data_IF_094971095296
#
_entry.id   IF_094971095296
#
_cell.length_a   1.000
_cell.length_b   1.000
_cell.length_c   1.000
_cell.angle_alpha   90.00
_cell.angle_beta   90.00
_cell.angle_gamma   90.00
#
_symmetry.space_group_name_H-M   'P 1'
#
loop_
_entity.id
_entity.type
_entity.pdbx_description
1 polymer ?
#
# COMPACT_ATOMS: atom_id res chain seq x y z
N UNK A 1 -3.97 -3.36 -58.63
CA UNK A 1 -5.34 -3.68 -58.36
C UNK A 1 -5.52 -5.16 -57.62
N UNK A 2 -6.02 -4.82 -56.46
CA UNK A 2 -6.04 -5.85 -55.78
C UNK A 2 -4.97 -6.03 -54.37
N UNK A 3 -5.57 -6.03 -52.94
CA UNK A 3 -6.23 -5.78 -52.19
C UNK A 3 -6.01 -5.49 -50.99
N UNK A 4 -6.46 -4.30 -50.35
CA UNK A 4 -6.87 -4.36 -48.60
C UNK A 4 -6.55 -5.54 -48.01
N UNK A 5 -5.44 -5.55 -47.10
CA UNK A 5 -6.33 -6.32 -45.85
C UNK A 5 -5.36 -5.91 -44.81
N UNK A 6 -5.94 -5.00 -44.08
CA UNK A 6 -5.65 -4.19 -42.78
C UNK A 6 -5.59 -5.68 -41.81
N UNK A 7 -4.07 -5.79 -41.36
CA UNK A 7 -4.04 -6.45 -40.05
C UNK A 7 -4.32 -5.23 -38.72
N UNK A 8 -5.68 -4.76 -38.62
CA UNK A 8 -5.82 -4.52 -37.48
C UNK A 8 -6.28 -5.34 -36.18
N UNK A 9 -5.09 -6.41 -36.20
CA UNK A 9 -4.89 -7.31 -34.28
C UNK A 9 -5.03 -6.17 -33.56
N UNK A 10 -6.33 -5.67 -33.45
CA UNK A 10 -6.59 -5.35 -31.86
C UNK A 10 -7.12 -6.62 -31.01
N UNK A 11 -5.48 -6.81 -30.46
CA UNK A 11 -5.38 -7.37 -29.24
C UNK A 11 -6.54 -6.87 -28.14
N UNK A 12 -7.96 -7.88 -27.98
CA UNK A 12 -8.34 -7.13 -26.92
C UNK A 12 -8.01 -8.53 -25.92
N UNK A 13 -6.74 -7.74 -25.23
CA UNK A 13 -7.20 -8.15 -24.06
C UNK A 13 -8.06 -8.93 -23.34
N UNK A 14 -8.40 -9.92 -23.22
CA UNK A 14 -10.10 -10.60 -22.77
C UNK A 14 -8.85 -10.17 -20.74
N UNK A 15 -9.64 -8.98 -20.37
CA UNK A 15 -9.34 -8.53 -18.85
C UNK A 15 -10.22 -9.52 -18.17
N UNK A 16 -10.04 -10.79 -18.40
CA UNK A 16 -10.80 -12.20 -17.06
C UNK A 16 -10.79 -11.15 -15.51
N UNK A 17 -12.01 -11.08 -15.58
CA UNK A 17 -12.02 -10.34 -14.23
C UNK A 17 -11.63 -11.54 -12.98
N UNK A 18 -10.59 -11.04 -12.38
CA UNK A 18 -9.69 -11.54 -11.75
C UNK A 18 -10.79 -11.52 -10.01
N UNK A 19 -11.21 -12.19 -9.50
CA UNK A 19 -11.63 -11.45 -8.56
C UNK A 19 -10.34 -11.61 -7.42
N UNK A 20 -10.03 -10.49 -6.74
CA UNK A 20 -9.05 -10.20 -5.93
C UNK A 20 -9.35 -10.28 -4.49
N UNK A 21 -8.77 -11.19 -3.99
CA UNK A 21 -8.87 -11.71 -2.76
C UNK A 21 -8.38 -10.53 -1.44
N UNK A 22 -8.66 -9.10 -2.02
CA UNK A 22 -7.98 -7.61 -0.96
C UNK A 22 -6.80 -8.19 -0.42
N UNK A 23 -5.66 -8.73 -0.75
CA UNK A 23 -4.25 -9.32 -0.21
C UNK A 23 -2.77 -8.72 -0.86
N UNK A 24 -2.19 -8.17 -0.77
CA UNK A 24 -1.02 -8.21 -1.39
C UNK A 24 0.16 -8.60 -0.78
N UNK A 25 1.25 -9.00 -1.44
CA UNK A 25 2.27 -9.78 -1.50
C UNK A 25 3.31 -8.61 -1.52
N UNK A 26 4.36 -8.86 -0.71
CA UNK A 26 5.98 -8.01 -0.48
C UNK A 26 6.89 -8.91 -0.57
N UNK A 27 7.89 -8.87 -0.98
CA UNK A 27 9.43 -9.66 -0.98
C UNK A 27 9.84 -9.43 0.66
N UNK A 28 10.40 -9.91 1.15
CA UNK A 28 10.95 -9.68 2.96
C UNK A 28 12.45 -8.87 3.00
N UNK A 29 12.72 -8.83 1.57
CA UNK A 29 14.10 -8.01 1.19
C UNK A 29 13.63 -6.69 1.02
N UNK A 30 12.30 -6.18 0.63
CA UNK A 30 11.69 -5.03 -0.16
C UNK A 30 10.83 -4.31 1.40
N UNK A 31 10.49 -5.11 2.59
CA UNK A 31 9.64 -4.65 3.60
C UNK A 31 10.44 -2.98 3.74
N UNK A 32 11.79 -2.69 3.90
CA UNK A 32 12.45 -1.28 4.52
C UNK A 32 12.29 -0.54 3.32
N UNK A 33 12.09 -0.42 1.51
CA UNK A 33 11.17 0.05 0.96
C UNK A 33 10.06 0.20 1.02
N UNK A 34 8.94 -0.65 1.34
CA UNK A 34 7.68 -0.64 1.36
C UNK A 34 7.45 0.53 2.45
N UNK A 35 7.88 0.12 3.73
CA UNK A 35 7.92 1.25 5.23
C UNK A 35 8.53 2.59 4.45
N UNK A 36 9.44 2.82 3.66
CA UNK A 36 9.98 4.01 3.61
C UNK A 36 9.02 4.81 2.34
N UNK A 37 8.27 4.10 1.12
CA UNK A 37 7.43 4.52 0.57
C UNK A 37 6.20 5.01 1.25
N UNK A 38 5.71 4.13 1.72
CA UNK A 38 4.35 3.92 2.38
C UNK A 38 4.47 4.71 3.23
N UNK A 39 5.33 5.46 4.51
CA UNK A 39 5.12 5.72 5.90
C UNK A 39 6.31 6.95 5.61
N UNK A 40 7.54 6.75 5.02
CA UNK A 40 8.42 7.74 5.91
C UNK A 40 8.71 8.82 5.00
N UNK A 41 8.63 8.43 3.51
CA UNK A 41 8.67 9.57 2.34
C UNK A 41 7.67 9.61 1.82
N UNK A 42 6.03 8.84 2.09
CA UNK A 42 4.78 9.64 2.07
C UNK A 42 4.15 11.13 2.27
N UNK A 43 4.01 11.75 1.23
CA UNK A 43 3.26 13.05 1.42
C UNK A 43 2.07 12.96 1.40
N UNK A 44 1.27 13.41 2.56
CA UNK A 44 -0.38 13.33 2.82
C UNK A 44 -1.10 14.09 1.51
N UNK A 45 -0.71 14.70 0.73
CA UNK A 45 -1.00 15.81 -0.67
C UNK A 45 -0.85 14.87 -1.84
N UNK A 46 -0.01 13.68 -2.12
CA UNK A 46 0.22 12.62 -2.52
C UNK A 46 -0.93 11.92 -2.42
N UNK A 47 -1.89 11.46 -1.71
CA UNK A 47 -2.62 10.53 -1.25
C UNK A 47 -4.15 10.85 -1.51
N UNK A 48 -4.29 12.55 -1.38
CA UNK A 48 -5.15 13.61 -1.15
C UNK A 48 -6.70 12.96 -2.03
N UNK A 49 -6.26 13.03 -3.71
CA UNK A 49 -6.93 12.29 -4.19
C UNK A 49 -7.54 10.68 -4.66
N UNK A 50 -7.19 9.96 -3.49
CA UNK A 50 -7.48 8.58 -3.83
C UNK A 50 -8.36 8.25 -2.11
N UNK A 51 -9.04 7.26 -2.17
CA UNK A 51 -9.45 6.98 -0.66
C UNK A 51 -9.11 7.38 0.89
N UNK A 52 -9.22 7.61 1.63
CA UNK A 52 -9.27 8.00 2.77
C UNK A 52 -8.39 6.87 3.65
N UNK A 53 -7.43 7.34 3.68
CA UNK A 53 -6.99 6.46 5.02
C UNK A 53 -6.25 5.39 4.05
N UNK A 54 -5.68 5.64 2.54
CA UNK A 54 -4.89 4.37 2.05
C UNK A 54 -3.67 3.66 2.53
N UNK A 55 -2.77 4.51 3.43
CA UNK A 55 -2.02 3.58 3.42
C UNK A 55 -2.06 2.28 4.54
N UNK A 56 -3.36 3.52 5.36
CA UNK A 56 -4.14 2.20 6.41
C UNK A 56 -4.10 1.30 6.10
N UNK A 57 -5.07 0.69 4.66
CA UNK A 57 -5.33 -0.27 3.76
C UNK A 57 -4.45 -0.87 3.04
N UNK A 58 -3.44 -0.81 2.50
CA UNK A 58 -2.48 -0.95 1.49
C UNK A 58 -1.51 -1.76 2.90
N UNK A 59 -1.58 -1.34 4.22
CA UNK A 59 -0.62 -2.21 4.96
C UNK A 59 -1.25 -3.36 5.55
N UNK A 60 -2.99 -2.98 5.85
CA UNK A 60 -3.99 -3.93 6.24
C UNK A 60 -3.41 -5.33 5.26
N UNK A 61 -3.73 -4.93 4.54
CA UNK A 61 -3.55 -5.83 2.96
C UNK A 61 -2.61 -6.50 2.90
N UNK A 62 -1.37 -6.20 3.19
CA UNK A 62 -0.02 -6.69 3.66
C UNK A 62 0.08 -7.92 4.82
N UNK A 63 -0.40 -7.51 5.83
CA UNK A 63 -0.84 -8.05 7.18
C UNK A 63 -1.12 -9.57 6.57
N UNK A 64 -2.38 -9.28 6.53
CA UNK A 64 -3.42 -10.02 5.82
C UNK A 64 -2.77 -11.23 4.95
N UNK A 65 -1.95 -10.48 3.91
CA UNK A 65 -1.33 -11.42 3.28
C UNK A 65 -0.16 -12.46 4.22
N UNK A 66 0.32 -11.92 5.05
CA UNK A 66 1.34 -12.48 5.94
C UNK A 66 0.56 -13.64 6.75
N UNK A 67 -0.65 -13.38 6.94
CA UNK A 67 -1.27 -14.04 8.33
C UNK A 67 -1.97 -15.27 6.86
N UNK A 68 -2.65 -14.88 6.09
CA UNK A 68 -2.96 -15.97 5.11
C UNK A 68 -1.97 -16.76 4.78
N UNK A 69 -0.53 -16.42 4.71
CA UNK A 69 0.82 -17.49 4.49
C UNK A 69 1.67 -18.48 5.79
N UNK A 70 0.91 -17.99 6.80
CA UNK A 70 1.41 -18.52 8.55
C UNK A 70 2.61 -18.00 8.37
N UNK A 71 3.24 -16.62 7.91
CA UNK A 71 4.44 -15.96 7.98
C UNK A 71 4.54 -14.87 9.59
N UNK A 72 4.24 -15.60 10.73
CA UNK A 72 4.28 -14.78 12.00
C UNK A 72 5.39 -13.87 12.25
N UNK A 73 6.78 -14.38 11.52
CA UNK A 73 7.83 -13.85 11.76
C UNK A 73 7.72 -12.06 10.46
N UNK A 74 6.81 -12.11 9.58
CA UNK A 74 6.82 -11.15 8.95
C UNK A 74 5.56 -10.58 9.28
N UNK A 75 4.31 -10.99 9.79
CA UNK A 75 3.93 -10.05 10.83
C UNK A 75 4.05 -8.89 11.67
N UNK A 76 5.13 -9.69 12.76
CA UNK A 76 6.06 -9.18 13.68
C UNK A 76 6.67 -8.29 12.74
N UNK A 77 7.70 -8.28 12.09
CA UNK A 77 8.48 -7.39 11.47
C UNK A 77 7.34 -6.35 10.71
N UNK A 78 6.56 -6.39 10.03
CA UNK A 78 5.85 -5.41 8.98
C UNK A 78 4.93 -4.18 10.33
N UNK A 79 4.54 -5.36 11.47
CA UNK A 79 3.79 -4.29 12.41
C UNK A 79 4.81 -3.27 13.28
N UNK A 80 5.90 -3.90 13.51
CA UNK A 80 6.96 -3.26 14.22
C UNK A 80 7.89 -2.12 13.05
N UNK A 81 8.22 -2.27 11.95
CA UNK A 81 8.61 -1.73 11.48
C UNK A 81 7.18 -0.16 11.01
N UNK A 82 6.45 -0.65 10.60
CA UNK A 82 5.35 0.15 10.53
C UNK A 82 5.52 1.35 12.36
N UNK A 83 4.65 0.92 13.14
CA UNK A 83 4.93 1.85 14.38
C UNK A 83 6.44 2.75 14.55
N UNK A 84 7.65 2.05 14.36
CA UNK A 84 8.41 3.08 14.22
C UNK A 84 8.73 3.74 13.11
N UNK A 85 8.38 3.51 12.35
CA UNK A 85 8.15 4.03 10.83
C UNK A 85 7.15 5.22 11.23
N UNK A 86 5.88 5.22 11.63
CA UNK A 86 4.94 6.27 11.92
C UNK A 86 5.61 7.34 13.32
N UNK A 87 6.35 6.77 14.18
CA UNK A 87 7.21 7.19 15.45
C UNK A 87 7.91 8.26 14.19
N UNK A 88 8.85 7.58 13.72
CA UNK A 88 10.09 8.37 13.15
C UNK A 88 9.78 9.63 12.49
N UNK A 89 8.24 9.69 11.73
CA UNK A 89 7.40 10.67 10.84
C UNK A 89 6.95 11.94 12.07
N UNK A 90 6.04 11.17 12.82
CA UNK A 90 6.17 12.27 13.91
C UNK A 90 7.33 13.00 14.59
N UNK A 91 8.35 12.17 14.82
CA UNK A 91 9.18 13.20 15.58
C UNK A 91 10.04 14.16 14.47
N UNK A 92 9.55 14.07 13.63
CA UNK A 92 10.48 14.55 12.34
C UNK A 92 9.56 15.77 12.22
N UNK A 93 8.09 15.64 11.92
CA UNK A 93 7.17 16.61 11.86
C UNK A 93 6.11 17.12 13.24
N UNK A 94 6.76 17.14 14.09
CA UNK A 94 6.02 17.26 15.27
C UNK A 94 5.09 18.63 15.67
N UNK A 95 5.64 19.68 14.78
CA UNK A 95 4.75 20.65 14.53
C UNK A 95 4.10 21.14 13.05
N UNK A 96 3.81 20.16 12.47
CA UNK A 96 2.61 19.98 11.29
C UNK A 96 1.72 19.56 11.63
N UNK A 97 0.62 19.89 11.97
CA UNK A 97 -0.77 19.05 11.91
C UNK A 97 -1.15 18.73 11.28
N UNK A 98 -1.05 18.93 9.73
CA UNK A 98 -1.36 18.01 8.48
C UNK A 98 -0.80 16.69 8.75
N UNK A 99 0.43 16.61 8.73
CA UNK A 99 1.43 15.20 9.12
C UNK A 99 0.69 14.45 10.31
N UNK A 100 0.58 15.06 11.52
CA UNK A 100 -0.22 14.66 12.76
C UNK A 100 -1.35 14.14 12.27
N UNK A 101 -2.73 14.76 11.85
CA UNK A 101 -3.76 14.36 11.62
C UNK A 101 -3.64 13.18 10.68
N UNK A 102 -3.18 12.98 9.61
CA UNK A 102 -2.84 12.70 8.74
C UNK A 102 -2.52 10.85 9.44
N UNK A 103 -1.41 10.76 10.09
CA UNK A 103 -0.98 9.49 10.39
C UNK A 103 -2.02 9.28 12.02
N UNK A 104 -2.31 9.79 12.69
CA UNK A 104 -3.49 10.00 13.34
C UNK A 104 -4.43 9.25 12.73
N UNK A 105 -5.26 9.75 12.16
CA UNK A 105 -6.23 8.86 10.97
C UNK A 105 -5.71 7.62 10.37
N UNK A 106 -4.88 7.51 10.05
CA UNK A 106 -4.58 6.16 9.21
C UNK A 106 -4.21 5.32 10.24
N UNK A 107 -3.46 5.52 11.47
CA UNK A 107 -3.01 4.93 12.59
C UNK A 107 -4.86 4.21 13.64
N UNK A 108 -5.64 5.26 13.51
CA UNK A 108 -6.91 4.74 14.26
C UNK A 108 -7.82 3.69 13.00
N UNK A 109 -7.19 3.99 11.37
CA UNK A 109 -8.01 3.26 10.17
C UNK A 109 -7.59 1.78 10.17
N UNK A 110 -6.07 1.66 10.62
CA UNK A 110 -5.35 -0.09 10.69
C UNK A 110 -6.09 -0.49 11.88
N UNK A 111 -5.63 -0.07 12.83
CA UNK A 111 -6.85 -0.58 14.48
C UNK A 111 -8.41 -1.25 14.03
N UNK A 112 -8.94 -0.64 13.24
CA UNK A 112 -10.21 -0.65 13.33
C UNK A 112 -10.59 -1.99 11.75
N UNK A 113 -9.32 -1.91 11.29
CA UNK A 113 -9.73 -2.90 10.20
C UNK A 113 -9.67 -4.68 10.80
#
# INVERSE_FOLDING_TARGET
>A
ERRWQECNMQVAVQRKEKVFQGMLEYYKEDEPLLIRNLITDLKPQAVSATVPCLPAYILYMCIRHADYVSDDQKVHSLLTSTINGIKKVLKKHNDDFQMTSFWLANTCRLLHC
#
